data_IF_490136299563
#
_entry.id   IF_490136299563
#
_cell.length_a   1.000
_cell.length_b   1.000
_cell.length_c   1.000
_cell.angle_alpha   90.00
_cell.angle_beta   90.00
_cell.angle_gamma   90.00
#
_symmetry.space_group_name_H-M   'P 1'
#
loop_
_entity.id
_entity.type
_entity.pdbx_description
1 polymer ?
#
# COMPACT_ATOMS: atom_id res chain seq x y z
N UNK A 1 -25.12 32.09 -53.96
CA UNK A 1 -24.20 32.58 -53.49
C UNK A 1 -23.95 32.64 -51.89
N UNK A 2 -23.34 31.96 -51.64
CA UNK A 2 -23.49 31.91 -49.70
C UNK A 2 -21.71 31.68 -49.62
N UNK A 3 -20.81 32.65 -49.41
CA UNK A 3 -19.88 32.75 -49.06
C UNK A 3 -19.78 32.09 -47.49
N UNK A 4 -18.88 31.07 -47.18
CA UNK A 4 -18.92 30.70 -45.96
C UNK A 4 -17.28 30.57 -45.85
N UNK A 5 -16.78 31.69 -44.86
CA UNK A 5 -15.45 31.80 -44.82
C UNK A 5 -15.38 30.43 -43.56
N UNK A 6 -14.50 29.55 -43.86
CA UNK A 6 -13.91 28.61 -42.61
C UNK A 6 -12.14 29.13 -42.44
N UNK A 7 -11.94 29.61 -41.17
CA UNK A 7 -10.77 29.47 -40.46
C UNK A 7 -10.41 28.27 -40.50
N UNK A 8 -9.49 27.46 -41.40
CA UNK A 8 -8.69 26.57 -40.53
C UNK A 8 -7.51 26.94 -40.09
N UNK A 9 -7.58 26.83 -38.91
CA UNK A 9 -6.72 26.70 -38.11
C UNK A 9 -6.53 25.16 -38.44
N UNK A 10 -4.84 24.66 -38.35
CA UNK A 10 -4.12 23.19 -38.04
C UNK A 10 -4.37 22.38 -39.33
N UNK A 11 -3.94 22.40 -40.50
CA UNK A 11 -3.39 20.87 -41.15
C UNK A 11 -1.89 20.89 -41.22
N UNK A 12 -1.39 19.92 -40.34
CA UNK A 12 -0.62 19.21 -40.39
C UNK A 12 0.10 18.04 -39.46
N UNK A 13 -0.29 16.57 -39.47
CA UNK A 13 0.54 15.73 -39.11
C UNK A 13 -0.70 14.73 -38.64
N UNK A 14 -1.47 14.23 -39.83
CA UNK A 14 -2.05 12.86 -39.56
C UNK A 14 -1.36 12.07 -39.90
N UNK A 15 -0.14 11.44 -39.22
CA UNK A 15 0.85 10.47 -39.68
C UNK A 15 0.89 10.11 -38.06
N UNK A 16 0.17 8.80 -38.09
CA UNK A 16 0.52 7.68 -37.02
C UNK A 16 0.20 8.29 -35.43
N UNK A 17 -0.72 7.83 -35.20
CA UNK A 17 -1.46 7.75 -33.72
C UNK A 17 -2.37 6.60 -33.97
N UNK A 18 -2.59 5.50 -32.96
CA UNK A 18 -3.29 4.04 -33.47
C UNK A 18 -4.56 4.37 -32.26
N UNK A 19 -4.93 5.76 -32.18
CA UNK A 19 -6.17 5.86 -30.98
C UNK A 19 -7.14 6.78 -31.35
N UNK A 20 -7.04 7.09 -32.66
CA UNK A 20 -8.31 7.94 -32.83
C UNK A 20 -9.22 7.20 -33.78
N UNK A 21 -9.73 5.92 -33.61
CA UNK A 21 -10.77 5.19 -34.69
C UNK A 21 -12.37 5.49 -33.58
N UNK A 22 -12.20 5.47 -32.35
CA UNK A 22 -13.65 5.68 -31.96
C UNK A 22 -14.39 6.56 -31.30
N UNK A 23 -14.50 7.81 -31.73
CA UNK A 23 -15.23 9.24 -31.90
C UNK A 23 -15.58 9.27 -33.06
N UNK A 24 -16.84 8.16 -33.73
CA UNK A 24 -17.63 8.34 -34.73
C UNK A 24 -18.37 7.35 -35.24
N UNK A 25 -19.11 7.09 -34.27
CA UNK A 25 -20.01 6.00 -34.41
C UNK A 25 -21.49 6.47 -33.87
N UNK A 26 -21.77 7.45 -33.18
CA UNK A 26 -22.68 8.20 -32.57
C UNK A 26 -23.29 9.44 -33.07
N UNK A 27 -23.70 9.77 -33.94
CA UNK A 27 -24.91 10.32 -34.93
C UNK A 27 -24.84 9.77 -35.99
N UNK A 28 -25.93 9.06 -36.45
CA UNK A 28 -26.61 8.54 -38.02
C UNK A 28 -28.31 8.49 -37.65
N UNK A 29 -28.55 9.80 -38.19
CA UNK A 29 -30.02 9.69 -38.64
C UNK A 29 -30.01 11.19 -38.97
N UNK A 30 -29.45 11.27 -40.38
CA UNK A 30 -30.16 12.68 -41.13
C UNK A 30 -30.15 12.55 -42.65
N UNK A 31 -31.39 12.20 -43.45
CA UNK A 31 -31.54 11.59 -44.81
C UNK A 31 -31.26 12.79 -45.92
N UNK A 32 -30.91 11.88 -47.03
CA UNK A 32 -30.79 12.97 -48.19
C UNK A 32 -30.44 14.23 -48.51
N UNK A 33 -29.46 14.26 -49.41
CA UNK A 33 -29.34 15.46 -50.43
C UNK A 33 -28.01 16.63 -50.30
N UNK A 34 -27.08 15.70 -50.61
CA UNK A 34 -25.20 16.68 -50.71
C UNK A 34 -24.74 15.78 -51.72
N UNK A 35 -24.84 16.25 -53.07
CA UNK A 35 -23.98 16.14 -54.10
C UNK A 35 -22.18 15.90 -53.44
N UNK A 36 -21.78 14.56 -54.23
CA UNK A 36 -20.14 14.53 -54.16
C UNK A 36 -19.69 16.02 -53.95
N UNK A 37 -19.42 16.36 -52.71
CA UNK A 37 -18.14 17.06 -52.17
C UNK A 37 -16.81 16.56 -52.47
N UNK A 38 -16.22 16.68 -53.93
CA UNK A 38 -15.17 16.72 -54.38
C UNK A 38 -14.17 17.91 -53.51
N UNK A 39 -13.59 17.22 -52.09
CA UNK A 39 -12.47 17.95 -51.62
C UNK A 39 -10.94 18.34 -52.05
N UNK A 40 -10.55 18.92 -53.18
CA UNK A 40 -9.65 18.97 -53.41
C UNK A 40 -8.51 19.86 -52.93
N UNK A 41 -7.77 18.76 -52.11
CA UNK A 41 -6.80 19.39 -51.03
C UNK A 41 -5.64 19.92 -52.18
N UNK A 42 -5.67 20.96 -51.87
CA UNK A 42 -4.51 22.32 -52.74
C UNK A 42 -3.20 22.31 -51.94
N UNK A 43 -2.79 21.42 -52.06
CA UNK A 43 -0.96 20.95 -51.24
C UNK A 43 -0.35 22.77 -51.95
N UNK A 44 -0.33 23.65 -51.63
CA UNK A 44 0.48 24.84 -51.70
C UNK A 44 2.06 24.31 -51.49
N UNK A 45 2.27 23.91 -52.41
CA UNK A 45 3.64 23.36 -52.78
C UNK A 45 4.70 24.99 -51.64
N UNK A 46 5.07 25.20 -50.28
CA UNK A 46 5.65 26.28 -50.07
C UNK A 46 7.13 25.49 -50.30
N UNK A 47 7.49 26.15 -51.57
CA UNK A 47 8.59 26.12 -51.86
C UNK A 47 9.96 26.62 -51.14
N UNK A 48 10.43 25.79 -50.03
CA UNK A 48 11.48 25.85 -49.62
C UNK A 48 12.42 24.90 -50.83
N UNK A 49 13.14 25.59 -51.63
CA UNK A 49 14.03 24.99 -52.29
C UNK A 49 14.86 24.33 -51.56
N UNK A 50 14.59 23.07 -51.21
CA UNK A 50 15.88 21.90 -51.12
C UNK A 50 15.14 20.30 -51.04
N UNK A 51 15.33 19.49 -52.21
CA UNK A 51 15.01 18.24 -51.63
C UNK A 51 15.37 17.38 -50.67
N UNK A 52 16.03 18.46 -49.39
CA UNK A 52 16.72 17.30 -48.26
C UNK A 52 15.84 17.05 -46.98
N UNK A 53 15.35 15.80 -47.19
CA UNK A 53 14.15 15.58 -45.66
C UNK A 53 15.14 15.67 -44.36
N UNK A 54 16.69 15.80 -44.45
CA UNK A 54 17.90 15.53 -42.89
C UNK A 54 17.47 17.04 -42.46
N UNK A 55 16.79 17.99 -42.88
CA UNK A 55 16.39 19.40 -42.50
C UNK A 55 15.37 19.70 -40.72
N UNK A 56 14.47 18.29 -41.00
CA UNK A 56 13.36 18.40 -40.15
C UNK A 56 14.07 17.92 -38.38
N UNK A 57 13.80 19.89 -37.61
CA UNK A 57 14.35 19.68 -36.33
C UNK A 57 14.21 18.39 -36.11
N UNK A 58 15.08 17.42 -35.16
CA UNK A 58 14.38 16.54 -34.40
C UNK A 58 13.42 16.52 -33.65
N UNK A 59 12.32 15.86 -33.68
CA UNK A 59 10.84 15.50 -33.47
C UNK A 59 10.99 15.33 -31.60
N UNK A 60 10.88 16.25 -31.14
CA UNK A 60 11.01 16.49 -29.43
C UNK A 60 9.98 15.68 -29.11
N UNK A 61 10.15 14.19 -28.74
CA UNK A 61 8.96 13.86 -28.13
C UNK A 61 9.27 13.80 -26.61
N UNK A 62 7.98 14.37 -25.74
CA UNK A 62 8.08 14.92 -24.31
C UNK A 62 7.65 13.54 -23.60
N UNK A 63 8.10 13.67 -22.23
CA UNK A 63 7.62 12.66 -21.30
C UNK A 63 6.25 12.50 -20.87
N UNK A 64 5.23 11.96 -20.35
CA UNK A 64 4.62 12.11 -19.43
C UNK A 64 5.01 13.36 -18.61
N UNK A 65 3.25 14.12 -18.43
CA UNK A 65 3.59 14.95 -17.73
C UNK A 65 3.70 15.18 -15.77
N UNK A 66 4.99 15.89 -15.57
CA UNK A 66 5.61 15.42 -14.30
C UNK A 66 4.66 16.82 -13.77
N UNK A 67 3.93 16.54 -12.24
CA UNK A 67 3.17 17.82 -11.78
C UNK A 67 4.11 17.83 -10.11
N UNK A 68 4.00 19.11 -9.70
CA UNK A 68 4.30 19.70 -8.54
C UNK A 68 5.98 19.72 -8.19
N UNK A 69 6.58 19.80 -9.82
CA UNK A 69 8.15 20.01 -9.63
C UNK A 69 8.32 20.79 -11.01
N UNK A 70 9.56 21.52 -11.14
CA UNK A 70 10.10 22.23 -12.21
C UNK A 70 11.14 21.78 -12.66
N UNK A 71 11.94 21.98 -13.91
CA UNK A 71 13.29 21.93 -14.03
C UNK A 71 13.72 23.27 -13.51
N UNK A 72 15.06 22.95 -12.98
CA UNK A 72 15.89 24.38 -13.16
C UNK A 72 16.20 24.44 -14.62
N UNK A 73 16.81 25.05 -14.84
CA UNK A 73 17.70 26.09 -16.14
C UNK A 73 17.54 26.93 -16.33
N UNK A 74 18.11 27.40 -17.91
CA UNK A 74 18.16 28.40 -18.54
C UNK A 74 16.51 29.03 -19.35
N UNK A 75 16.13 29.34 -18.47
CA UNK A 75 14.38 30.16 -19.26
C UNK A 75 14.92 31.05 -20.54
N UNK A 76 14.78 30.56 -21.48
CA UNK A 76 14.56 31.34 -23.13
C UNK A 76 14.01 32.36 -23.40
N UNK A 77 12.52 31.74 -22.98
CA UNK A 77 11.23 32.67 -22.98
C UNK A 77 9.96 32.34 -21.66
N UNK A 78 9.31 33.48 -21.50
CA UNK A 78 8.15 33.11 -20.69
C UNK A 78 6.84 33.54 -21.53
N UNK A 79 5.77 32.53 -21.56
CA UNK A 79 5.00 33.39 -22.27
C UNK A 79 3.89 32.26 -21.76
N UNK A 80 2.47 33.03 -21.68
CA UNK A 80 1.30 32.70 -21.30
C UNK A 80 0.55 31.94 -22.74
N UNK A 81 -0.05 30.88 -21.50
CA UNK A 81 -0.77 29.77 -22.50
C UNK A 81 -2.41 29.41 -22.27
N UNK A 82 -3.20 28.87 -22.96
CA UNK A 82 -4.10 28.66 -22.86
C UNK A 82 -4.29 26.66 -22.27
N UNK A 83 -3.40 25.74 -22.46
CA UNK A 83 -3.01 24.67 -22.64
C UNK A 83 -1.54 24.65 -21.96
N UNK A 84 -0.99 22.84 -21.74
CA UNK A 84 -0.51 22.15 -21.89
C UNK A 84 0.36 22.22 -23.21
N UNK A 85 -0.98 21.52 -24.49
CA UNK A 85 -0.15 21.11 -25.63
C UNK A 85 0.29 22.46 -25.90
N UNK A 86 -0.40 23.54 -26.05
CA UNK A 86 -0.01 25.29 -26.17
C UNK A 86 1.79 25.33 -26.20
N UNK A 87 1.64 25.21 -24.88
CA UNK A 87 3.17 25.38 -24.48
C UNK A 87 4.42 24.30 -25.29
N UNK A 88 3.62 22.92 -25.21
CA UNK A 88 4.08 22.21 -26.00
C UNK A 88 4.76 22.25 -27.36
N UNK A 89 3.89 23.11 -28.25
CA UNK A 89 3.70 23.06 -29.39
C UNK A 89 4.32 24.45 -29.30
N UNK A 90 4.35 25.70 -29.00
CA UNK A 90 6.03 26.33 -28.49
C UNK A 90 7.03 26.30 -28.06
N UNK A 91 7.27 25.16 -27.67
CA UNK A 91 8.49 24.36 -26.99
C UNK A 91 9.27 23.72 -28.46
N UNK A 92 8.18 23.02 -29.28
CA UNK A 92 8.21 22.43 -30.25
C UNK A 92 8.87 23.14 -31.54
N UNK A 93 8.46 24.27 -31.68
CA UNK A 93 8.89 25.63 -32.79
C UNK A 93 9.89 26.38 -32.74
N UNK A 94 10.39 26.11 -31.39
CA UNK A 94 11.73 26.37 -30.53
C UNK A 94 12.87 25.77 -30.85
N UNK A 95 14.19 26.26 -32.33
CA UNK A 95 15.15 25.25 -32.44
C UNK A 95 15.56 25.39 -31.14
N UNK A 96 16.08 25.59 -29.89
CA UNK A 96 16.75 25.55 -28.77
C UNK A 96 16.16 25.25 -27.78
N UNK A 97 14.57 24.54 -27.66
CA UNK A 97 14.00 24.26 -26.97
C UNK A 97 14.00 23.08 -26.49
N UNK A 98 14.22 22.05 -25.41
CA UNK A 98 14.68 20.80 -25.12
C UNK A 98 13.03 20.40 -24.37
N UNK A 99 12.54 21.53 -23.30
CA UNK A 99 11.96 21.20 -22.01
C UNK A 99 11.30 22.30 -21.71
N UNK A 100 9.42 22.48 -21.03
CA UNK A 100 9.34 23.83 -20.67
C UNK A 100 8.35 23.16 -19.14
N UNK A 101 8.80 24.00 -18.42
CA UNK A 101 7.60 24.07 -17.03
C UNK A 101 6.77 24.93 -17.53
N UNK A 102 5.95 24.64 -17.00
CA UNK A 102 3.57 25.50 -16.61
C UNK A 102 3.75 24.96 -15.53
N UNK A 103 3.37 26.64 -14.85
CA UNK A 103 2.99 27.02 -14.05
C UNK A 103 1.30 27.35 -13.49
N UNK A 104 0.80 27.39 -12.01
CA UNK A 104 -0.72 27.45 -12.32
C UNK A 104 -1.30 28.59 -12.96
N UNK A 105 -2.46 28.17 -13.09
CA UNK A 105 -3.37 28.79 -14.02
C UNK A 105 -3.55 30.54 -12.54
N UNK A 106 -3.26 31.76 -13.94
CA UNK A 106 -3.03 33.16 -13.41
C UNK A 106 -5.04 33.32 -13.12
N UNK A 107 -5.34 34.36 -12.52
CA UNK A 107 -6.39 35.48 -12.59
C UNK A 107 -6.87 35.55 -14.44
N UNK A 108 -6.04 35.35 -15.03
CA UNK A 108 -6.51 36.10 -16.40
C UNK A 108 -7.00 34.52 -17.29
N UNK A 109 -6.93 33.12 -16.30
CA UNK A 109 -6.75 31.78 -17.16
C UNK A 109 -6.18 31.46 -17.96
N UNK A 110 -4.80 32.31 -18.41
CA UNK A 110 -3.40 31.61 -18.73
C UNK A 110 -2.50 31.02 -17.79
N UNK A 111 -1.52 29.92 -18.07
CA UNK A 111 -0.82 29.17 -17.36
C UNK A 111 0.55 30.43 -18.29
N UNK A 112 1.68 30.18 -17.26
CA UNK A 112 2.68 30.54 -17.52
C UNK A 112 3.43 29.62 -18.19
N UNK A 113 3.93 29.75 -19.15
CA UNK A 113 4.49 28.65 -19.63
C UNK A 113 6.36 29.28 -19.93
N UNK A 114 7.51 28.51 -19.36
CA UNK A 114 8.68 28.79 -19.21
C UNK A 114 9.49 27.63 -20.09
N UNK A 115 9.92 28.32 -21.14
CA UNK A 115 10.57 27.14 -22.17
C UNK A 115 12.07 27.23 -22.10
N UNK A 116 12.29 26.31 -21.98
CA UNK A 116 14.13 25.64 -21.54
C UNK A 116 15.00 25.30 -22.70
N UNK A 117 16.22 25.53 -22.43
CA UNK A 117 17.47 25.07 -23.15
C UNK A 117 18.07 23.75 -23.11
N UNK A 118 18.81 23.40 -24.39
CA UNK A 118 19.39 21.96 -24.13
C UNK A 118 21.07 22.04 -23.28
N UNK A 119 21.18 23.39 -23.18
CA UNK A 119 23.03 23.75 -22.57
C UNK A 119 22.98 23.45 -21.14
N UNK A 120 21.85 23.88 -20.35
CA UNK A 120 21.79 24.43 -18.94
C UNK A 120 21.58 22.97 -17.97
N UNK A 121 22.30 22.57 -17.24
CA UNK A 121 22.37 21.48 -15.95
C UNK A 121 20.81 21.94 -15.58
N UNK A 122 20.11 20.46 -15.96
CA UNK A 122 18.77 20.21 -14.84
C UNK A 122 18.86 19.74 -14.20
N UNK A 123 18.10 20.41 -12.75
CA UNK A 123 18.04 19.58 -11.43
C UNK A 123 16.47 19.59 -11.29
N UNK A 124 15.89 18.98 -10.95
CA UNK A 124 14.55 18.43 -10.35
C UNK A 124 13.93 19.41 -9.56
N UNK A 125 13.20 20.12 -9.16
CA UNK A 125 13.18 20.82 -8.28
C UNK A 125 11.70 20.89 -7.48
N UNK A 126 11.11 20.36 -6.36
CA UNK A 126 10.04 20.32 -6.33
C UNK A 126 9.10 21.80 -6.13
N UNK A 127 7.89 21.89 -6.72
CA UNK A 127 7.60 23.44 -6.62
C UNK A 127 5.55 22.95 -6.88
N UNK A 128 5.07 23.29 -5.97
CA UNK A 128 3.79 22.67 -6.20
C UNK A 128 3.01 23.51 -6.56
N UNK A 129 1.97 22.76 -7.66
CA UNK A 129 0.98 23.31 -8.62
C UNK A 129 1.38 23.22 -10.06
N UNK A 130 3.07 23.93 -10.12
CA UNK A 130 3.81 23.49 -11.29
C UNK A 130 4.00 22.16 -11.99
N UNK A 131 4.43 22.16 -13.24
CA UNK A 131 4.19 21.24 -14.31
C UNK A 131 5.49 21.22 -14.66
N UNK A 132 6.11 20.19 -15.27
CA UNK A 132 7.09 20.46 -16.65
C UNK A 132 6.82 19.13 -17.00
N UNK A 133 7.59 19.15 -18.90
CA UNK A 133 7.45 18.04 -19.59
C UNK A 133 9.50 18.26 -20.27
N UNK A 134 10.07 17.08 -20.15
CA UNK A 134 11.42 16.80 -21.20
C UNK A 134 11.33 15.84 -22.03
N UNK A 135 12.63 15.85 -22.29
CA UNK A 135 12.79 14.50 -23.28
C UNK A 135 12.22 12.76 -22.91
N UNK A 136 11.31 12.22 -23.84
CA UNK A 136 11.19 10.89 -23.51
C UNK A 136 11.54 9.98 -23.04
N UNK A 137 11.31 9.31 -22.51
CA UNK A 137 12.57 7.78 -22.60
C UNK A 137 11.71 6.62 -23.28
N UNK A 138 12.77 6.05 -24.37
CA UNK A 138 12.38 4.71 -25.03
C UNK A 138 12.61 3.84 -24.20
N UNK A 139 13.26 3.83 -23.18
CA UNK A 139 13.10 2.49 -22.21
C UNK A 139 13.23 3.16 -20.95
N UNK A 140 11.56 3.12 -19.99
CA UNK A 140 11.64 3.69 -18.59
C UNK A 140 12.33 3.16 -17.41
N UNK A 141 13.30 3.52 -16.77
CA UNK A 141 13.87 2.33 -15.57
C UNK A 141 13.30 2.45 -14.58
N UNK A 142 12.11 3.60 -14.69
CA UNK A 142 11.98 4.00 -13.63
C UNK A 142 10.50 2.92 -13.22
N UNK A 143 10.68 2.37 -11.92
CA UNK A 143 9.78 1.78 -11.09
C UNK A 143 8.43 2.15 -10.59
N UNK A 144 7.14 1.40 -10.39
CA UNK A 144 6.25 1.63 -9.11
C UNK A 144 5.01 2.59 -9.84
N UNK A 145 4.97 3.11 -10.87
CA UNK A 145 4.76 4.38 -11.09
C UNK A 145 5.40 5.68 -11.27
N UNK A 146 6.71 5.47 -11.36
CA UNK A 146 7.28 6.69 -11.68
C UNK A 146 7.30 7.44 -12.85
N UNK A 147 7.60 8.33 -13.02
CA UNK A 147 7.25 8.96 -14.54
C UNK A 147 8.74 9.08 -14.74
N UNK A 148 9.33 8.87 -15.76
CA UNK A 148 10.80 8.92 -16.57
C UNK A 148 10.88 10.01 -17.43
N UNK A 149 11.99 10.87 -17.65
CA UNK A 149 11.93 11.50 -18.51
C UNK A 149 13.69 12.04 -18.61
N UNK A 150 14.24 12.65 -19.99
CA UNK A 150 15.86 12.11 -20.18
C UNK A 150 15.71 14.12 -19.96
N UNK A 151 17.08 13.98 -19.48
CA UNK A 151 18.28 15.00 -19.43
C UNK A 151 19.56 14.89 -19.86
N UNK A 152 19.92 15.67 -21.08
CA UNK A 152 20.94 15.02 -21.57
C UNK A 152 21.62 13.69 -21.69
N UNK A 153 20.62 13.08 -22.61
CA UNK A 153 20.91 11.71 -22.80
C UNK A 153 20.98 11.09 -21.98
N UNK A 154 20.61 11.61 -20.82
CA UNK A 154 20.19 10.12 -19.19
C UNK A 154 18.85 9.94 -18.72
N UNK A 155 18.63 9.29 -18.56
CA UNK A 155 16.84 8.80 -18.25
C UNK A 155 17.01 9.34 -16.43
N UNK A 156 16.20 9.96 -15.93
CA UNK A 156 16.28 10.09 -14.93
C UNK A 156 14.43 9.96 -14.37
N UNK A 157 14.10 9.83 -13.03
CA UNK A 157 13.08 8.93 -12.71
C UNK A 157 12.30 11.07 -11.47
N UNK A 158 11.09 10.73 -11.66
CA UNK A 158 10.41 11.69 -10.40
C UNK A 158 9.88 10.36 -10.24
N UNK A 159 9.36 10.05 -8.62
CA UNK A 159 8.85 9.47 -8.42
C UNK A 159 7.33 9.37 -8.07
N UNK A 160 6.37 8.54 -8.05
CA UNK A 160 4.96 8.32 -7.93
C UNK A 160 4.96 8.24 -5.87
N UNK A 161 3.91 9.05 -5.50
CA UNK A 161 3.71 9.27 -3.73
C UNK A 161 4.41 7.65 -3.31
N UNK A 162 5.10 7.99 -2.35
CA UNK A 162 5.24 6.76 -1.30
C UNK A 162 7.17 5.72 -1.62
N UNK A 163 7.31 6.66 -3.33
CA UNK A 163 8.56 6.03 -3.56
C UNK A 163 9.66 6.82 -3.36
N UNK A 164 10.98 6.41 -3.39
CA UNK A 164 12.10 6.80 -3.70
C UNK A 164 13.27 6.38 -4.30
N UNK A 165 14.67 7.12 -4.49
CA UNK A 165 15.66 6.45 -5.20
C UNK A 165 15.67 6.64 -6.46
N UNK A 166 16.75 6.67 -7.16
CA UNK A 166 16.81 6.72 -8.39
C UNK A 166 16.16 6.50 -9.49
N UNK A 167 15.47 4.74 -9.24
CA UNK A 167 14.58 4.31 -9.99
C UNK A 167 13.06 4.36 -9.37
N UNK A 168 12.79 4.73 -8.09
CA UNK A 168 11.71 4.48 -7.64
C UNK A 168 11.52 3.31 -7.26
N UNK A 169 12.25 2.33 -6.81
CA UNK A 169 12.62 1.39 -6.48
C UNK A 169 12.71 0.99 -4.60
N UNK A 170 12.74 2.07 -4.25
CA UNK A 170 12.72 2.18 -2.33
C UNK A 170 11.45 2.88 -2.03
N UNK A 171 10.58 1.85 -1.44
CA UNK A 171 9.30 2.50 -0.45
C UNK A 171 9.67 3.55 0.50
N UNK A 172 9.20 4.79 0.59
CA UNK A 172 9.51 5.89 1.30
C UNK A 172 9.04 5.21 2.82
N UNK A 173 8.25 5.08 3.07
CA UNK A 173 7.40 4.68 4.24
C UNK A 173 7.75 3.05 4.20
N UNK A 174 8.12 2.73 5.00
CA UNK A 174 8.90 1.35 5.57
C UNK A 174 7.86 0.69 6.65
N UNK A 175 7.09 -0.59 6.33
CA UNK A 175 5.83 -1.07 7.36
C UNK A 175 6.06 -1.91 7.99
N UNK A 176 7.07 -2.34 8.01
CA UNK A 176 7.92 -3.28 9.04
C UNK A 176 9.25 -2.90 9.97
N UNK A 177 9.80 -3.27 10.84
CA UNK A 177 11.35 -3.82 11.10
C UNK A 177 11.83 -4.44 9.93
N UNK A 178 11.13 -5.50 9.69
CA UNK A 178 11.61 -6.57 8.96
C UNK A 178 12.21 -5.99 7.42
N UNK A 179 11.48 -5.06 7.31
CA UNK A 179 11.15 -4.39 5.95
C UNK A 179 12.62 -3.69 5.88
N UNK A 180 12.67 -2.86 7.31
CA UNK A 180 14.18 -2.09 7.62
C UNK A 180 15.09 -3.16 7.45
N UNK A 181 15.35 -4.20 7.58
CA UNK A 181 16.41 -5.05 8.10
C UNK A 181 16.54 -5.23 6.70
N UNK A 182 15.43 -5.93 5.82
CA UNK A 182 15.72 -6.24 4.55
C UNK A 182 16.47 -5.62 3.71
N UNK A 183 16.24 -4.10 3.52
CA UNK A 183 16.41 -2.91 2.89
C UNK A 183 17.88 -2.61 3.11
N UNK A 184 18.11 -2.69 4.31
CA UNK A 184 19.44 -2.21 5.24
C UNK A 184 19.71 -3.58 5.93
N UNK A 185 20.49 -4.00 4.94
CA UNK A 185 21.02 -5.34 6.40
C UNK A 185 21.84 -5.26 7.41
N UNK A 186 22.51 -3.73 7.52
CA UNK A 186 23.57 -3.50 8.53
C UNK A 186 22.82 -2.96 9.29
N UNK A 187 21.28 -2.71 9.46
CA UNK A 187 20.62 -2.14 10.13
C UNK A 187 20.50 -2.57 11.42
N UNK A 188 20.69 -2.31 12.91
CA UNK A 188 21.06 -2.27 14.41
C UNK A 188 19.81 -2.42 15.15
N UNK A 189 19.71 -2.96 16.64
CA UNK A 189 18.50 -3.08 17.32
C UNK A 189 18.52 -1.09 17.95
N UNK A 190 16.81 -0.72 17.25
CA UNK A 190 17.03 0.33 18.02
C UNK A 190 15.37 0.65 17.72
N UNK A 191 15.17 2.11 18.19
CA UNK A 191 13.61 2.82 17.30
C UNK A 191 13.95 3.31 15.93
N UNK A 192 12.49 3.16 15.39
CA UNK A 192 12.56 2.91 13.85
C UNK A 192 10.79 3.61 13.82
N UNK A 193 10.51 4.48 12.75
CA UNK A 193 9.14 4.75 12.45
C UNK A 193 8.94 3.36 11.36
N UNK A 194 7.75 3.14 11.37
CA UNK A 194 6.97 2.22 10.94
C UNK A 194 5.25 2.98 10.58
N UNK A 195 5.26 2.40 9.11
CA UNK A 195 3.84 2.79 8.36
C UNK A 195 2.96 1.66 7.90
N UNK A 196 2.94 0.60 7.97
CA UNK A 196 1.96 -0.79 7.62
C UNK A 196 0.97 0.24 7.31
N UNK A 197 -0.01 1.15 7.96
CA UNK A 197 -1.26 1.64 7.05
C UNK A 197 -1.40 2.41 6.36
N UNK A 198 -0.12 2.88 5.90
CA UNK A 198 0.38 4.06 5.29
C UNK A 198 -1.09 4.12 4.03
N UNK A 199 -1.67 3.56 3.02
CA UNK A 199 -1.98 3.57 2.00
C UNK A 199 -3.57 3.47 2.78
N UNK A 200 -3.81 3.59 3.93
CA UNK A 200 -5.30 3.72 4.41
C UNK A 200 -5.05 4.99 5.39
N UNK A 201 -4.33 5.86 4.55
CA UNK A 201 -4.32 6.85 5.66
C UNK A 201 -3.61 7.24 6.86
N UNK A 202 -3.04 6.02 7.25
CA UNK A 202 -2.65 5.92 8.58
C UNK A 202 -1.39 6.23 8.53
N UNK A 203 -1.20 7.14 9.62
CA UNK A 203 -0.23 8.11 9.81
C UNK A 203 1.41 6.59 10.27
N UNK A 204 2.53 6.96 10.15
CA UNK A 204 3.90 6.27 10.67
C UNK A 204 3.59 6.41 12.40
N UNK A 205 4.13 5.41 12.55
CA UNK A 205 4.23 5.15 14.27
C UNK A 205 5.88 5.14 14.45
N UNK A 206 6.34 5.30 16.39
CA UNK A 206 7.63 4.85 16.66
C UNK A 206 7.48 3.25 17.21
N UNK A 207 8.26 2.71 16.74
CA UNK A 207 8.70 1.04 17.64
C UNK A 207 10.01 0.95 17.77
N UNK A 208 10.20 -0.30 18.48
CA UNK A 208 11.70 -0.79 19.35
C UNK A 208 11.79 -1.81 17.87
N UNK A 209 12.81 -1.53 17.55
CA UNK A 209 13.63 -3.44 16.15
C UNK A 209 14.42 -3.78 16.95
N UNK A 210 13.56 -5.12 17.12
CA UNK A 210 14.84 -6.01 17.36
C UNK A 210 15.44 -6.82 16.29
N UNK A 211 16.51 -6.19 15.61
CA UNK A 211 17.41 -6.64 14.68
C UNK A 211 18.08 -7.66 14.58
N UNK A 212 18.20 -7.92 15.74
CA UNK A 212 18.53 -9.29 16.40
C UNK A 212 18.05 -10.76 16.54
N UNK A 213 16.50 -10.56 17.34
CA UNK A 213 15.51 -11.46 17.36
C UNK A 213 15.72 -12.38 15.75
N UNK A 214 14.91 -13.79 15.94
CA UNK A 214 14.26 -14.68 15.19
C UNK A 214 15.54 -15.04 14.06
N UNK A 215 16.75 -14.83 14.19
CA UNK A 215 17.56 -15.13 13.06
C UNK A 215 17.86 -13.46 12.29
N UNK A 216 17.92 -12.26 13.35
CA UNK A 216 17.81 -11.05 12.40
C UNK A 216 17.03 -11.07 11.48
N UNK A 217 16.02 -10.95 11.86
CA UNK A 217 14.96 -10.82 10.80
C UNK A 217 14.36 -9.39 10.84
N UNK A 218 14.35 -8.97 11.83
CA UNK A 218 14.36 -7.65 12.53
C UNK A 218 12.67 -8.00 12.90
N UNK A 219 12.52 -7.89 14.21
CA UNK A 219 11.48 -7.90 15.21
C UNK A 219 10.49 -7.09 15.28
N UNK A 220 9.79 -6.81 15.49
CA UNK A 220 8.84 -5.27 15.60
C UNK A 220 8.23 -5.40 17.11
N UNK A 221 8.85 -4.74 18.08
CA UNK A 221 8.21 -4.87 19.66
C UNK A 221 7.86 -3.47 20.41
N UNK A 222 6.79 -4.06 20.64
CA UNK A 222 5.65 -2.75 20.94
C UNK A 222 4.89 -2.98 22.40
N UNK A 223 5.54 -1.94 23.38
CA UNK A 223 5.09 -1.92 24.66
C UNK A 223 4.01 -1.46 24.87
N UNK A 224 3.23 -1.29 26.26
CA UNK A 224 1.62 -0.67 26.78
C UNK A 224 2.15 -1.21 28.12
N UNK A 225 0.84 -0.10 29.06
CA UNK A 225 0.50 0.12 29.73
C UNK A 225 0.63 -0.64 31.25
N UNK A 226 0.74 -2.09 30.44
CA UNK A 226 0.16 -4.06 31.38
C UNK A 226 0.85 -4.69 31.16
N UNK A 227 2.23 -4.02 31.30
CA UNK A 227 3.83 -4.85 31.13
C UNK A 227 4.00 -5.02 32.90
N UNK A 228 3.30 -4.38 33.87
CA UNK A 228 3.65 -5.06 35.26
C UNK A 228 2.51 -5.35 35.85
N UNK A 229 2.83 -6.31 36.93
CA UNK A 229 2.05 -7.13 37.50
C UNK A 229 1.33 -6.46 38.36
N UNK A 230 0.02 -6.55 37.90
CA UNK A 230 -1.38 -5.70 38.44
C UNK A 230 -2.33 -6.42 39.48
N UNK A 231 -2.61 -5.85 40.63
CA UNK A 231 -3.59 -6.46 41.05
C UNK A 231 -4.91 -6.38 40.79
N UNK A 232 -5.67 -7.53 40.99
CA UNK A 232 -7.18 -7.77 40.46
C UNK A 232 -7.94 -8.31 41.73
N UNK A 233 -8.39 -6.96 41.68
CA UNK A 233 -9.43 -7.65 43.05
C UNK A 233 -10.95 -6.80 43.30
N UNK A 234 -11.98 -7.13 43.64
CA UNK A 234 -13.59 -6.32 44.39
C UNK A 234 -14.21 -6.74 43.40
N UNK A 235 -14.69 -7.58 42.54
CA UNK A 235 -15.16 -7.83 41.33
C UNK A 235 -15.88 -9.20 41.33
N UNK A 236 -17.27 -9.65 41.82
CA UNK A 236 -17.54 -10.98 42.01
C UNK A 236 -18.01 -11.27 40.68
N UNK A 237 -19.04 -10.41 39.54
CA UNK A 237 -20.01 -10.78 38.73
C UNK A 237 -18.67 -11.22 37.78
N UNK A 238 -19.14 -12.27 36.18
CA UNK A 238 -18.46 -12.58 35.39
C UNK A 238 -17.83 -11.00 34.60
N UNK A 239 -16.47 -10.88 34.83
CA UNK A 239 -15.43 -9.58 33.30
C UNK A 239 -16.56 -8.36 33.68
N UNK A 240 -16.48 -8.15 35.70
CA UNK A 240 -17.02 -6.63 36.22
C UNK A 240 -15.49 -5.97 36.23
N UNK A 241 -14.30 -6.81 36.33
CA UNK A 241 -13.31 -6.16 36.47
C UNK A 241 -12.91 -5.73 34.94
N UNK A 242 -12.14 -4.85 35.00
CA UNK A 242 -12.00 -4.09 33.68
C UNK A 242 -10.54 -3.44 33.48
N UNK A 243 -9.57 -3.85 32.57
CA UNK A 243 -8.52 -2.88 32.32
C UNK A 243 -8.22 -2.72 30.92
N UNK A 244 -8.34 -1.40 30.37
CA UNK A 244 -7.65 -1.45 28.94
C UNK A 244 -6.71 -1.63 28.56
N UNK A 245 -5.97 -1.72 27.18
CA UNK A 245 -4.33 -2.17 27.66
C UNK A 245 -3.73 -1.11 26.39
N UNK A 246 -3.20 -0.25 26.79
CA UNK A 246 -2.89 1.06 26.08
C UNK A 246 -1.79 0.90 25.65
N UNK A 247 -1.22 0.78 23.84
CA UNK A 247 0.08 0.56 23.39
C UNK A 247 0.92 1.66 23.22
N UNK A 248 2.21 2.05 23.85
CA UNK A 248 2.86 2.72 24.01
C UNK A 248 3.22 3.56 21.88
N UNK A 249 2.73 4.88 21.72
CA UNK A 249 2.74 5.00 20.63
C UNK A 249 2.19 4.83 19.13
N UNK A 250 0.99 3.74 19.93
CA UNK A 250 0.45 3.26 18.79
C UNK A 250 -1.07 2.87 18.98
N UNK A 251 -1.57 3.08 17.61
CA UNK A 251 -3.27 2.83 17.89
C UNK A 251 -3.38 1.52 17.73
N UNK A 252 -4.72 1.07 18.17
CA UNK A 252 -4.67 -0.54 18.04
C UNK A 252 -5.05 -0.57 15.99
N UNK A 253 -5.48 0.66 15.67
CA UNK A 253 -6.14 0.45 13.78
C UNK A 253 -4.79 0.21 13.08
N UNK A 254 -3.32 1.06 13.66
CA UNK A 254 -2.46 0.90 13.57
C UNK A 254 -1.75 -0.58 13.33
N UNK A 255 -1.26 -1.15 15.10
CA UNK A 255 -1.11 -2.65 15.07
C UNK A 255 -2.09 -3.38 14.42
N UNK A 256 -3.64 -3.20 14.14
CA UNK A 256 -3.83 -4.70 13.51
C UNK A 256 -3.77 -4.07 12.25
N UNK A 257 -3.35 -2.91 11.20
CA UNK A 257 -2.67 -3.08 9.89
C UNK A 257 -1.12 -3.76 10.19
N UNK A 258 -0.18 -3.64 11.31
CA UNK A 258 1.15 -4.21 11.27
C UNK A 258 0.51 -5.86 11.38
N UNK A 259 0.06 -5.93 12.21
CA UNK A 259 -0.14 -7.73 12.39
C UNK A 259 -1.19 -8.63 11.50
N UNK A 260 -2.06 -7.97 10.22
CA UNK A 260 -2.27 -8.22 9.31
C UNK A 260 -0.94 -8.55 8.43
N UNK A 261 0.01 -7.68 8.23
CA UNK A 261 1.21 -8.06 7.27
C UNK A 261 1.93 -8.86 7.67
N UNK A 262 2.22 -8.52 9.22
CA UNK A 262 3.21 -9.94 9.74
C UNK A 262 2.64 -11.44 9.52
N UNK A 263 3.28 -12.28 9.49
CA UNK A 263 3.55 -13.44 8.94
C UNK A 263 3.10 -14.62 10.72
N UNK A 264 3.38 -13.95 11.62
CA UNK A 264 3.49 -14.54 13.09
C UNK A 264 3.65 -13.03 13.73
N UNK A 265 2.70 -13.23 15.05
CA UNK A 265 2.47 -11.80 16.01
C UNK A 265 2.25 -13.53 17.15
N UNK A 266 2.84 -12.86 18.38
CA UNK A 266 3.08 -13.14 19.92
C UNK A 266 2.90 -12.15 20.94
N UNK A 267 1.93 -12.72 21.72
CA UNK A 267 2.12 -11.61 22.80
C UNK A 267 2.01 -12.34 24.30
N UNK A 268 2.87 -12.16 24.96
CA UNK A 268 2.32 -13.06 26.36
C UNK A 268 1.40 -11.97 27.24
N UNK A 269 1.01 -13.60 27.92
CA UNK A 269 -0.48 -13.40 29.17
C UNK A 269 -0.02 -14.53 29.79
N UNK A 270 -0.53 -13.48 31.38
CA UNK A 270 0.04 -14.16 32.67
C UNK A 270 -1.27 -13.96 33.54
N UNK A 271 -1.77 -14.78 34.31
CA UNK A 271 -2.79 -14.65 35.31
C UNK A 271 -2.80 -15.15 36.48
N UNK A 272 -2.20 -14.63 37.78
CA UNK A 272 -2.45 -15.44 39.36
C UNK A 272 -3.09 -15.13 39.90
N UNK A 273 -3.51 -16.66 40.30
CA UNK A 273 -5.10 -16.11 41.26
C UNK A 273 -4.97 -17.24 42.56
N UNK A 274 -5.59 -16.71 43.49
CA UNK A 274 -6.16 -17.64 44.91
C UNK A 274 -7.25 -17.43 44.91
N UNK A 275 -8.67 -18.58 44.96
CA UNK A 275 -9.41 -18.70 45.32
C UNK A 275 -10.76 -18.03 43.92
N UNK A 276 -9.94 -17.86 42.76
CA UNK A 276 -10.43 -17.46 41.64
C UNK A 276 -10.22 -18.25 40.36
N UNK A 277 -11.64 -18.33 39.78
CA UNK A 277 -11.26 -19.13 38.60
C UNK A 277 -11.38 -17.54 37.36
N UNK A 278 -10.97 -18.59 36.42
CA UNK A 278 -9.98 -17.97 35.45
C UNK A 278 -10.99 -17.86 33.69
N UNK A 279 -11.15 -19.00 32.86
CA UNK A 279 -12.14 -19.27 32.09
C UNK A 279 -13.61 -19.24 32.71
N UNK A 280 -14.56 -18.75 31.79
CA UNK A 280 -15.66 -18.46 32.06
C UNK A 280 -16.10 -16.78 32.78
N UNK A 281 -15.45 -17.01 33.72
CA UNK A 281 -15.54 -15.59 34.39
C UNK A 281 -14.62 -14.40 34.22
N UNK A 282 -13.66 -14.69 33.71
CA UNK A 282 -12.48 -13.66 32.95
C UNK A 282 -12.48 -14.32 31.59
N UNK A 283 -11.42 -13.30 31.13
CA UNK A 283 -11.17 -13.75 29.40
C UNK A 283 -10.32 -12.02 28.84
N UNK A 284 -9.19 -11.97 27.84
CA UNK A 284 -8.79 -11.05 26.94
C UNK A 284 -9.72 -10.27 26.33
N UNK A 285 -9.82 -9.54 25.55
CA UNK A 285 -10.52 -8.79 24.51
C UNK A 285 -9.56 -8.65 23.75
N UNK A 286 -10.10 -9.05 22.29
CA UNK A 286 -9.29 -8.53 21.10
C UNK A 286 -9.21 -7.44 20.46
N UNK A 287 -8.14 -7.04 19.59
CA UNK A 287 -8.31 -5.30 18.74
C UNK A 287 -9.67 -5.21 18.80
N UNK A 288 -10.51 -5.83 18.08
CA UNK A 288 -11.66 -5.47 17.41
C UNK A 288 -12.88 -6.11 18.43
N UNK A 289 -12.46 -6.06 20.18
CA UNK A 289 -13.72 -6.33 21.10
C UNK A 289 -14.42 -7.61 21.15
N UNK A 290 -13.74 -8.87 20.30
CA UNK A 290 -14.00 -10.07 20.37
C UNK A 290 -13.50 -10.50 21.82
N UNK A 291 -14.74 -10.93 22.57
CA UNK A 291 -14.01 -11.82 23.93
C UNK A 291 -13.92 -13.19 23.50
N UNK A 292 -12.83 -13.21 23.89
CA UNK A 292 -11.80 -14.27 23.85
C UNK A 292 -12.12 -15.49 24.89
N UNK A 293 -11.73 -16.61 24.45
CA UNK A 293 -12.58 -18.27 25.10
C UNK A 293 -11.33 -18.63 25.74
N UNK A 294 -10.31 -18.34 24.90
CA UNK A 294 -8.62 -19.21 25.55
C UNK A 294 -7.73 -18.54 25.97
N UNK A 295 -6.89 -19.10 26.89
CA UNK A 295 -5.74 -18.16 27.39
C UNK A 295 -4.82 -18.54 27.01
N UNK A 296 -3.33 -17.68 27.27
CA UNK A 296 -2.08 -18.27 27.16
C UNK A 296 -1.61 -19.70 26.73
N UNK A 297 -0.92 -19.97 25.31
CA UNK A 297 -0.33 -21.20 25.39
C UNK A 297 -1.71 -22.47 24.64
N UNK A 298 -2.60 -21.77 24.45
CA UNK A 298 -3.95 -22.78 24.03
C UNK A 298 -4.50 -22.60 22.51
N UNK A 299 -4.78 -23.56 21.64
CA UNK A 299 -5.36 -22.97 20.93
C UNK A 299 -6.58 -21.93 20.75
N UNK A 300 -6.87 -21.09 19.89
CA UNK A 300 -7.52 -20.39 19.49
C UNK A 300 -9.15 -21.08 19.88
N UNK A 301 -10.26 -20.88 20.12
CA UNK A 301 -11.69 -21.40 20.56
C UNK A 301 -11.96 -22.54 21.59
N UNK A 302 -10.39 -23.29 22.06
CA UNK A 302 -10.62 -24.42 22.69
C UNK A 302 -11.06 -24.71 23.89
N UNK A 303 -11.36 -23.22 24.28
CA UNK A 303 -11.87 -22.88 25.68
C UNK A 303 -11.49 -23.31 26.97
N UNK A 304 -9.85 -23.62 27.28
CA UNK A 304 -8.93 -24.08 27.24
C UNK A 304 -7.19 -23.27 27.73
N UNK A 305 -6.76 -23.02 29.05
CA UNK A 305 -5.44 -22.84 28.66
C UNK A 305 -4.32 -23.84 28.39
N UNK A 306 -2.94 -23.74 28.36
CA UNK A 306 -1.94 -24.65 27.82
C UNK A 306 -2.16 -25.84 28.80
N UNK A 307 -2.22 -25.79 30.39
CA UNK A 307 -2.09 -26.73 30.89
C UNK A 307 -3.74 -27.99 30.63
N UNK A 308 -4.45 -27.20 30.51
CA UNK A 308 -6.05 -27.74 30.15
C UNK A 308 -5.42 -28.33 29.08
N UNK A 309 -5.24 -27.89 27.97
CA UNK A 309 -4.86 -28.69 26.72
C UNK A 309 -3.84 -30.16 27.04
N UNK A 310 -2.65 -30.25 27.88
CA UNK A 310 -1.82 -30.93 28.14
C UNK A 310 -2.51 -31.81 29.01
N UNK A 311 -3.48 -31.22 29.96
CA UNK A 311 -3.69 -32.45 31.02
C UNK A 311 -3.06 -32.03 32.12
N UNK A 312 -2.32 -31.39 32.02
CA UNK A 312 -0.82 -31.08 33.08
C UNK A 312 -1.43 -30.44 34.34
N UNK A 313 -2.81 -29.21 34.55
CA UNK A 313 -3.06 -28.08 35.49
C UNK A 313 -3.24 -28.85 36.51
N UNK A 314 -3.08 -28.41 37.89
CA UNK A 314 -3.50 -28.67 39.19
C UNK A 314 -4.34 -29.97 39.84
N UNK A 315 -5.66 -29.22 38.82
CA UNK A 315 -6.84 -30.00 38.46
C UNK A 315 -6.97 -30.44 37.20
N UNK A 316 -6.39 -32.12 37.17
CA UNK A 316 -6.50 -32.04 35.98
C UNK A 316 -8.16 -32.35 34.85
N UNK A 317 -9.09 -32.42 35.54
CA UNK A 317 -10.55 -31.76 34.96
C UNK A 317 -10.89 -30.77 34.89
N UNK A 318 -10.13 -29.28 35.13
CA UNK A 318 -10.55 -28.24 34.87
C UNK A 318 -10.05 -27.78 33.68
N UNK A 319 -10.50 -26.39 32.86
CA UNK A 319 -9.77 -26.09 31.68
C UNK A 319 -8.76 -25.20 32.17
N UNK A 320 -8.43 -24.95 33.23
CA UNK A 320 -6.65 -24.51 33.53
C UNK A 320 -6.41 -24.45 34.89
N UNK A 321 -5.54 -23.76 35.72
CA UNK A 321 -4.97 -24.08 36.95
C UNK A 321 -5.85 -23.11 37.65
N UNK A 322 -6.33 -22.22 37.34
CA UNK A 322 -6.94 -21.05 38.30
C UNK A 322 -8.60 -21.38 37.99
N UNK A 323 -9.08 -22.61 37.14
CA UNK A 323 -10.47 -22.77 37.71
C UNK A 323 -10.59 -23.96 37.95
N UNK A 324 -9.16 -24.32 39.26
CA UNK A 324 -9.72 -25.08 40.39
C UNK A 324 -10.56 -24.54 41.75
N UNK A 325 -10.08 -23.14 41.19
CA UNK A 325 -10.90 -22.08 42.09
C UNK A 325 -10.38 -22.31 43.66
N UNK A 326 -9.70 -22.58 44.32
CA UNK A 326 -8.70 -23.46 45.64
C UNK A 326 -8.12 -22.35 46.21
N UNK A 327 -9.15 -22.05 47.80
CA UNK A 327 -8.15 -20.87 48.73
C UNK A 327 -6.74 -21.48 48.75
N UNK A 328 -6.01 -20.36 49.50
CA UNK A 328 -4.89 -20.33 50.25
C UNK A 328 -3.83 -21.20 49.27
N UNK A 329 -4.33 -20.92 47.85
CA UNK A 329 -3.21 -22.06 46.54
C UNK A 329 -3.05 -21.08 45.84
N UNK A 330 -1.62 -20.76 45.62
CA UNK A 330 -1.49 -19.38 44.24
C UNK A 330 -1.56 -20.36 43.49
N UNK A 331 -2.08 -20.04 42.43
CA UNK A 331 -1.98 -21.14 40.84
C UNK A 331 -1.88 -19.50 39.66
N UNK A 332 -1.16 -20.25 38.45
CA UNK A 332 -0.76 -19.10 37.63
C UNK A 332 -1.42 -19.58 36.36
N UNK A 333 -2.23 -19.26 35.31
CA UNK A 333 -1.97 -19.83 33.92
C UNK A 333 -1.50 -18.74 32.92
N UNK A 334 -0.86 -18.94 31.80
CA UNK A 334 0.66 -18.38 31.31
C UNK A 334 0.98 -18.97 30.23
N UNK A 335 1.00 -17.95 29.32
CA UNK A 335 1.60 -18.15 27.25
C UNK A 335 1.37 -17.65 26.40
N UNK A 336 2.08 -17.66 25.44
CA UNK A 336 1.92 -16.72 24.19
C UNK A 336 0.25 -17.00 23.54
N UNK A 337 -0.18 -15.70 23.06
CA UNK A 337 -1.55 -15.58 22.24
C UNK A 337 -1.08 -15.17 20.71
N UNK A 338 -1.28 -16.35 19.98
CA UNK A 338 -0.39 -16.31 18.30
C UNK A 338 -1.13 -16.14 17.37
N UNK A 339 -2.82 -15.48 18.12
CA UNK A 339 -3.48 -15.92 16.83
C UNK A 339 -3.67 -13.60 15.65
N UNK A 340 -2.86 -14.23 15.43
CA UNK A 340 -2.88 -12.69 14.14
C UNK A 340 -4.00 -12.22 14.11
N UNK A 341 -5.19 -12.91 14.06
CA UNK A 341 -6.61 -12.04 13.47
C UNK A 341 -7.32 -11.23 14.69
N UNK A 342 -6.85 -11.81 15.90
CA UNK A 342 -7.31 -11.28 17.27
C UNK A 342 -6.42 -10.32 17.99
N UNK A 343 -4.93 -10.65 17.93
CA UNK A 343 -4.09 -9.92 18.43
C UNK A 343 -4.19 -8.44 17.78
N UNK A 344 -3.59 -7.39 18.39
CA UNK A 344 -3.23 -7.37 19.87
C UNK A 344 -4.45 -7.63 20.64
N UNK A 345 -3.97 -7.64 22.04
CA UNK A 345 -4.87 -7.43 23.57
C UNK A 345 -5.44 -6.04 23.52
N UNK A 346 -6.88 -5.69 23.15
CA UNK A 346 -7.20 -4.49 23.88
C UNK A 346 -7.58 -4.62 25.21
N UNK A 347 -8.16 -5.25 25.55
CA UNK A 347 -8.55 -4.83 27.33
C UNK A 347 -8.56 -6.67 28.04
N UNK A 348 -8.50 -6.17 29.38
CA UNK A 348 -8.58 -7.60 30.03
C UNK A 348 -9.99 -7.90 31.27
N UNK A 349 -10.67 -8.88 31.17
CA UNK A 349 -11.89 -8.67 31.82
C UNK A 349 -11.83 -10.05 32.80
N UNK A 350 -11.71 -9.91 34.11
CA UNK A 350 -12.16 -10.44 35.13
C UNK A 350 -13.17 -10.35 36.38
N UNK A 351 -13.63 -11.65 36.76
CA UNK A 351 -14.79 -12.23 37.84
C UNK A 351 -14.07 -13.00 38.66
N UNK A 352 -15.23 -13.29 39.87
CA UNK A 352 -14.54 -14.05 40.69
C UNK A 352 -13.37 -13.65 41.58
N UNK A 353 -13.26 -12.20 41.66
CA UNK A 353 -11.81 -11.42 42.49
C UNK A 353 -12.83 -10.89 43.67
N UNK A 354 -14.15 -10.54 43.65
CA UNK A 354 -14.79 -10.22 45.43
C UNK A 354 -14.67 -11.06 46.39
N UNK A 355 -14.61 -10.87 47.65
CA UNK A 355 -15.26 -11.06 48.78
C UNK A 355 -16.57 -11.58 48.91
N UNK A 356 -16.35 -12.49 49.31
CA UNK A 356 -17.94 -13.24 49.86
C UNK A 356 -18.16 -12.54 50.91
N UNK A 357 -18.98 -11.41 51.31
CA UNK A 357 -19.43 -10.75 52.58
C UNK A 357 -20.06 -11.40 53.01
N UNK A 358 -19.80 -12.03 54.09
CA UNK A 358 -20.37 -12.48 55.23
C UNK A 358 -19.39 -13.33 56.27
N UNK A 359 -19.28 -12.24 57.21
CA UNK A 359 -18.65 -12.30 58.79
C UNK A 359 -17.19 -11.55 59.24
N UNK A 360 -18.06 -10.66 59.66
CA UNK A 360 -17.04 -9.76 60.41
C UNK A 360 -16.54 -10.63 61.73
N UNK A 361 -14.94 -10.98 61.45
CA UNK A 361 -14.19 -11.29 62.92
C UNK A 361 -13.05 -11.63 61.95
N UNK A 362 -12.10 -10.84 62.42
CA UNK A 362 -10.61 -11.39 62.92
C UNK A 362 -9.82 -11.60 61.54
N UNK A 363 -8.65 -10.32 61.44
CA UNK A 363 -7.35 -9.92 60.31
C UNK A 363 -7.22 -11.45 60.30
N UNK A 364 -7.85 -11.59 58.54
CA UNK A 364 -7.16 -12.61 57.22
C UNK A 364 -6.51 -11.87 56.68
N UNK A 365 -5.54 -12.23 55.82
CA UNK A 365 -4.34 -11.98 55.33
C UNK A 365 -4.75 -11.37 53.96
N UNK A 366 -3.51 -9.83 53.40
CA UNK A 366 -4.18 -9.41 52.07
C UNK A 366 -4.39 -10.24 50.76
N UNK A 367 -4.92 -11.62 51.12
CA UNK A 367 -5.05 -12.48 49.45
C UNK A 367 -6.61 -12.63 49.20
N UNK A 368 -7.35 -11.85 49.61
CA UNK A 368 -8.97 -11.83 48.54
C UNK A 368 -8.16 -12.31 47.61
N UNK A 369 -9.33 -13.27 46.78
CA UNK A 369 -9.89 -13.89 45.54
C UNK A 369 -9.04 -13.05 44.38
N UNK A 370 -8.03 -12.38 44.29
CA UNK A 370 -7.11 -12.66 42.90
C UNK A 370 -6.03 -11.85 42.91
N UNK A 371 -4.89 -12.52 42.50
CA UNK A 371 -3.57 -11.94 43.06
C UNK A 371 -2.94 -10.69 41.55
N UNK A 372 -3.08 -11.01 40.74
CA UNK A 372 -2.49 -10.02 40.07
C UNK A 372 -2.58 -11.00 38.23
N UNK A 373 -2.54 -9.51 37.23
CA UNK A 373 -2.50 -9.89 35.56
C UNK A 373 -1.02 -9.32 35.24
N UNK A 374 -0.63 -9.52 34.45
CA UNK A 374 0.45 -9.28 33.48
C UNK A 374 0.41 -9.88 32.04
N UNK A 375 0.92 -9.01 30.93
CA UNK A 375 0.88 -8.76 29.18
C UNK A 375 2.56 -8.75 29.65
N UNK A 376 3.33 -9.09 28.68
CA UNK A 376 4.34 -8.77 27.86
C UNK A 376 4.44 -7.96 26.85
N UNK A 377 5.34 -7.19 26.29
CA UNK A 377 5.51 -6.95 25.05
C UNK A 377 5.38 -7.73 23.98
N UNK A 378 4.68 -6.94 23.44
CA UNK A 378 4.19 -7.79 21.87
C UNK A 378 4.94 -7.32 20.77
N UNK A 379 4.93 -8.87 19.68
CA UNK A 379 6.18 -9.42 18.98
C UNK A 379 5.62 -9.31 17.62
N UNK A 380 5.97 -8.77 16.81
CA UNK A 380 5.16 -9.16 15.22
C UNK A 380 6.57 -9.20 14.66
N UNK A 381 6.38 -10.18 13.68
CA UNK A 381 6.79 -11.04 12.47
C UNK A 381 6.59 -10.90 11.20
N UNK A 382 7.93 -10.15 10.35
CA UNK A 382 7.06 -10.06 8.86
C UNK A 382 7.61 -10.83 8.10
N UNK A 383 7.98 -12.48 8.46
CA UNK A 383 8.14 -12.97 7.12
C UNK A 383 8.29 -12.18 5.86
N UNK A 384 9.43 -12.32 4.67
CA UNK A 384 9.65 -11.36 3.42
C UNK A 384 7.92 -12.07 2.70
N UNK A 385 7.22 -11.22 1.79
CA UNK A 385 6.32 -11.30 1.62
C UNK A 385 7.01 -11.85 -0.02
N UNK A 386 6.88 -12.60 -0.36
CA UNK A 386 6.80 -13.37 -2.11
C UNK A 386 6.08 -11.60 -2.41
N UNK A 387 6.53 -10.86 -3.63
CA UNK A 387 5.75 -10.09 -4.53
C UNK A 387 4.75 -10.63 -5.12
N UNK A 388 4.10 -11.94 -5.03
CA UNK A 388 2.39 -11.86 -5.22
C UNK A 388 1.60 -11.97 -3.96
N UNK A 389 2.12 -11.78 -2.72
CA UNK A 389 1.14 -11.21 -1.47
C UNK A 389 0.89 -9.81 -1.37
N UNK A 390 1.85 -8.77 -1.79
CA UNK A 390 1.60 -7.57 -2.04
C UNK A 390 0.62 -7.08 -3.30
N UNK A 391 0.27 -8.17 -4.04
CA UNK A 391 -0.49 -7.84 -5.24
C UNK A 391 -1.98 -8.38 -4.94
N UNK A 392 -1.91 -9.55 -3.93
CA UNK A 392 -3.50 -9.59 -3.59
C UNK A 392 -4.13 -9.03 -2.56
N UNK A 393 -3.19 -8.24 -1.76
CA UNK A 393 -3.51 -6.59 -1.50
C UNK A 393 -3.95 -5.27 -2.21
N UNK A 394 -3.37 -5.41 -3.25
CA UNK A 394 -4.06 -4.16 -4.16
C UNK A 394 -5.71 -4.94 -5.11
N UNK A 395 -5.36 -6.24 -5.03
CA UNK A 395 -6.49 -6.79 -5.70
C UNK A 395 -7.83 -6.84 -4.97
N UNK A 396 -8.05 -6.88 -3.49
CA UNK A 396 -9.01 -6.67 -2.99
C UNK A 396 -9.38 -5.17 -3.10
N UNK A 397 -8.37 -3.67 -3.65
CA UNK A 397 -9.17 -2.83 -3.60
C UNK A 397 -9.92 -2.68 -5.06
N UNK A 398 -9.62 -3.70 -6.09
CA UNK A 398 -9.81 -3.56 -7.36
C UNK A 398 -11.14 -4.59 -7.57
N UNK A 399 -11.88 -5.23 -6.53
CA UNK A 399 -13.06 -5.81 -6.51
C UNK A 399 -13.97 -5.12 -6.28
N UNK A 400 -14.58 -3.71 -5.47
CA UNK A 400 -14.95 -2.63 -5.46
C UNK A 400 -16.07 -1.60 -6.76
N UNK A 401 -15.04 -2.39 -7.99
CA UNK A 401 -15.69 -1.42 -9.31
C UNK A 401 -15.38 -2.27 -10.46
N UNK A 402 -16.65 -3.50 -10.29
CA UNK A 402 -16.94 -4.27 -11.52
C UNK A 402 -18.56 -3.73 -11.53
N UNK A 403 -18.50 -3.05 -12.99
CA UNK A 403 -20.02 -3.20 -13.26
C UNK A 403 -20.11 -4.17 -14.15
N UNK A 404 -21.29 -4.83 -13.77
CA UNK A 404 -21.89 -5.97 -14.76
C UNK A 404 -22.77 -5.43 -15.76
N UNK A 405 -22.06 -5.82 -16.89
CA UNK A 405 -22.12 -5.69 -18.50
C UNK A 405 -22.68 -6.89 -19.04
N UNK A 406 -23.87 -7.15 -19.07
CA UNK A 406 -24.51 -8.44 -19.47
C UNK A 406 -24.50 -8.02 -21.14
N UNK A 407 -23.10 -9.71 -21.66
CA UNK A 407 -23.26 -9.49 -23.07
C UNK A 407 -24.27 -9.61 -23.74
N UNK A 408 -24.93 -9.34 -24.46
CA UNK A 408 -25.42 -9.34 -25.60
C UNK A 408 -24.78 -10.42 -26.64
N UNK A 409 -24.85 -12.07 -26.92
CA UNK A 409 -24.72 -12.75 -28.21
C UNK A 409 -25.26 -12.29 -29.59
N UNK A 410 -24.49 -11.89 -30.60
CA UNK A 410 -24.59 -12.10 -31.71
C UNK A 410 -24.17 -12.92 -32.57
N UNK A 411 -24.83 -14.27 -32.88
CA UNK A 411 -24.34 -14.63 -33.79
C UNK A 411 -23.46 -14.19 -35.48
N UNK A 412 -22.49 -14.56 -35.99
CA UNK A 412 -22.08 -14.31 -36.81
C UNK A 412 -21.05 -14.94 -38.29
N UNK A 413 -21.78 -16.18 -37.92
CA UNK A 413 -21.09 -17.30 -38.71
C UNK A 413 -19.96 -16.39 -40.63
N UNK A 414 -18.66 -17.16 -40.46
CA UNK A 414 -18.52 -17.15 -41.88
C UNK A 414 -17.12 -18.28 -42.10
N UNK A 415 -17.55 -19.06 -42.92
CA UNK A 415 -16.83 -20.36 -43.28
C UNK A 415 -15.09 -19.98 -43.72
N UNK A 416 -14.68 -21.88 -43.10
CA UNK A 416 -13.62 -22.19 -44.14
C UNK A 416 -11.92 -21.41 -43.63
N UNK A 417 -11.50 -22.37 -43.20
CA UNK A 417 -10.88 -23.88 -43.84
C UNK A 417 -9.78 -24.76 -43.40
N UNK A 418 -10.27 -25.43 -43.82
CA UNK A 418 -9.31 -27.18 -43.15
C UNK A 418 -8.32 -27.44 -43.71
N UNK A 419 -6.71 -27.56 -43.13
CA UNK A 419 -5.77 -28.41 -43.79
C UNK A 419 -5.39 -29.45 -42.37
N UNK A 420 -5.48 -30.69 -43.19
CA UNK A 420 -5.09 -31.68 -42.30
C UNK A 420 -3.61 -32.01 -42.15
N UNK A 421 -2.78 -32.52 -41.65
CA UNK A 421 -1.62 -32.91 -41.46
C UNK A 421 -1.18 -33.75 -40.40
N UNK A 422 -1.28 -35.00 -39.70
CA UNK A 422 -0.69 -35.74 -38.62
C UNK A 422 0.81 -35.60 -38.55
N UNK A 423 0.49 -36.25 -37.90
CA UNK A 423 2.25 -37.66 -37.04
C UNK A 423 3.70 -36.94 -37.00
N UNK A 424 4.02 -37.66 -35.34
CA UNK A 424 4.76 -38.32 -34.70
C UNK A 424 5.96 -38.83 -35.53
N UNK A 425 7.20 -38.40 -34.76
CA UNK A 425 8.01 -39.28 -34.19
C UNK A 425 9.62 -39.04 -33.48
N UNK A 426 9.48 -39.12 -32.46
CA UNK A 426 10.32 -40.44 -31.60
C UNK A 426 11.99 -40.37 -31.76
N UNK A 427 12.59 -40.07 -31.24
CA UNK A 427 14.32 -40.39 -30.86
C UNK A 427 15.15 -40.61 -32.35
N UNK A 428 16.24 -39.76 -32.11
CA UNK A 428 17.59 -40.57 -31.83
C UNK A 428 18.73 -39.82 -31.43
N UNK A 429 19.46 -40.74 -30.44
CA UNK A 429 20.63 -40.33 -29.85
C UNK A 429 22.25 -40.05 -30.69
N UNK A 430 22.72 -39.27 -30.14
CA UNK A 430 24.04 -39.14 -30.78
C UNK A 430 25.44 -38.58 -29.87
N UNK A 431 26.11 -39.55 -28.62
CA UNK A 431 27.45 -39.06 -28.22
C UNK A 431 28.38 -38.17 -28.69
N UNK A 432 29.12 -37.45 -28.22
CA UNK A 432 30.85 -37.46 -28.38
C UNK A 432 30.79 -35.56 -28.26
N UNK A 433 32.01 -35.12 -27.18
CA UNK A 433 33.22 -35.44 -26.81
C UNK A 433 32.88 -34.61 -25.37
#
# INVERSE_FOLDING_TARGET
MITLEVKVASVMFLLRMPHFLHAFSQVGNFRSSIQRVEISVVVTKLMFGSNDCSSFPSVISFSKLVTDHVLEGRVISTIHVTSDQECQMKCILSEICDSFNLGPQTASRLYPCEILDQRSSRNVIKREQWKFRAGWCRTSPCLNGGTCFVVNDRPLCVCAKFWEGATCNVPQHKTSCSEWKALKPLSVSGFYFISPGYQRGLTPFLVYCDMTDKNGVGVTVIGHDSEKRTLVNGCDPHGCYSRDVHYLNASLLQLSSLAALSSHCEQFIKYECVDSSLLLRGWWVSHNGIKMNYWGGAAPGSGKCACGTNKTCYDSTKPCNCNANIPDVILEDSGLLTDKSALPVSQLRFGDTGDSESSCSEWKAPNSSALSVELHLSRFNVTRQTRMELARQLEVMTAIRKPVLKGVMIWGVIHGWWVSRNRTKMNYSGHAK
#
